data_IF_322492141996
#
_entry.id   IF_322492141996
#
_cell.length_a   1.000
_cell.length_b   1.000
_cell.length_c   1.000
_cell.angle_alpha   90.00
_cell.angle_beta   90.00
_cell.angle_gamma   90.00
#
_symmetry.space_group_name_H-M   'P 1'
#
loop_
_entity.id
_entity.type
_entity.pdbx_description
1 polymer ?
#
# COMPACT_ATOMS: atom_id res chain seq x y z
N UNK A 1 25.40 11.65 -6.97
CA UNK A 1 24.64 9.97 -6.12
C UNK A 1 23.32 10.61 -5.14
N UNK A 2 22.23 10.73 -5.38
CA UNK A 2 21.48 11.27 -4.48
C UNK A 2 21.16 10.30 -3.24
N UNK A 3 21.19 9.93 -1.60
CA UNK A 3 21.23 9.07 -0.91
C UNK A 3 20.10 9.97 0.18
N UNK A 4 19.52 8.80 1.04
CA UNK A 4 19.02 9.19 2.32
C UNK A 4 19.54 8.68 3.45
N UNK A 5 20.14 9.09 4.52
CA UNK A 5 20.85 8.78 5.63
C UNK A 5 20.04 9.37 6.79
N UNK A 6 19.34 8.45 7.29
CA UNK A 6 18.89 8.33 9.21
C UNK A 6 19.49 7.84 9.89
N UNK A 7 19.66 8.57 10.56
CA UNK A 7 20.48 7.85 12.03
C UNK A 7 20.16 8.41 13.42
N UNK A 8 19.67 7.54 14.19
CA UNK A 8 19.29 7.69 15.43
C UNK A 8 18.21 8.54 16.10
N UNK A 9 17.46 8.96 14.67
CA UNK A 9 16.73 10.00 14.82
C UNK A 9 15.42 10.17 16.03
N UNK A 10 15.01 10.52 16.70
CA UNK A 10 14.12 11.08 17.21
C UNK A 10 13.52 12.39 17.21
N UNK A 11 12.22 12.34 17.68
CA UNK A 11 11.01 13.46 17.96
C UNK A 11 10.14 13.87 19.01
N UNK A 12 10.91 14.34 19.55
CA UNK A 12 9.81 15.00 20.41
C UNK A 12 8.93 16.10 20.84
N UNK A 13 7.67 16.38 21.25
CA UNK A 13 7.01 17.56 21.20
C UNK A 13 6.65 18.07 22.65
N UNK A 14 6.93 18.82 23.12
CA UNK A 14 6.50 19.63 24.45
C UNK A 14 5.17 19.29 24.93
N UNK A 15 4.70 19.66 25.39
CA UNK A 15 3.33 19.43 26.13
C UNK A 15 2.90 20.13 27.67
N UNK A 16 2.84 21.00 27.29
CA UNK A 16 2.09 21.92 28.85
C UNK A 16 0.95 22.00 29.15
N UNK A 17 0.90 21.75 30.18
CA UNK A 17 -1.12 21.55 30.84
C UNK A 17 -1.52 22.38 31.12
N UNK A 18 -0.79 23.80 31.25
CA UNK A 18 -1.55 25.48 30.86
C UNK A 18 -0.44 26.27 30.46
N UNK A 19 -1.15 27.12 29.52
CA UNK A 19 -0.54 28.56 28.75
C UNK A 19 0.30 28.78 29.81
N UNK A 20 -0.11 29.05 31.00
CA UNK A 20 0.73 29.81 32.57
C UNK A 20 1.95 28.69 32.62
N UNK A 21 2.24 27.38 32.52
CA UNK A 21 2.86 26.64 32.94
C UNK A 21 4.27 27.00 31.64
N UNK A 22 3.67 27.29 30.27
CA UNK A 22 4.67 27.81 29.47
C UNK A 22 5.08 28.92 30.17
N UNK A 23 4.55 29.72 30.37
CA UNK A 23 5.37 31.51 30.41
C UNK A 23 6.26 31.15 31.38
N UNK A 24 5.73 30.37 32.78
CA UNK A 24 6.76 29.85 33.67
C UNK A 24 7.94 29.23 33.74
N UNK A 25 7.56 28.52 32.73
CA UNK A 25 8.68 27.45 32.88
C UNK A 25 10.27 28.82 31.32
N UNK A 26 9.65 29.86 31.07
CA UNK A 26 9.99 30.87 30.07
C UNK A 26 10.46 31.60 30.64
N UNK A 27 10.49 32.09 31.89
CA UNK A 27 10.62 32.87 32.93
C UNK A 27 11.40 33.17 33.92
N UNK A 28 11.42 31.43 34.55
CA UNK A 28 12.10 30.98 35.61
C UNK A 28 13.39 31.34 35.50
N UNK A 29 14.54 32.19 35.89
CA UNK A 29 15.84 31.67 35.98
C UNK A 29 16.41 30.34 36.68
N UNK A 30 15.41 29.70 37.57
CA UNK A 30 15.48 27.91 37.73
C UNK A 30 15.51 27.74 36.65
N UNK A 31 15.91 26.06 35.79
CA UNK A 31 15.41 25.85 35.03
C UNK A 31 14.51 24.72 35.43
N UNK A 32 13.54 25.17 35.12
CA UNK A 32 12.21 24.45 36.00
C UNK A 32 11.60 23.90 34.70
N UNK A 33 11.70 22.54 34.67
CA UNK A 33 11.11 22.12 33.39
C UNK A 33 9.35 21.65 33.83
N UNK A 34 8.38 22.58 33.15
CA UNK A 34 7.23 22.22 33.41
C UNK A 34 6.24 21.93 32.16
N UNK A 35 7.13 21.14 30.98
CA UNK A 35 6.45 20.08 30.20
C UNK A 35 6.48 18.95 30.28
N UNK A 36 6.19 17.93 29.83
CA UNK A 36 6.17 16.77 29.10
C UNK A 36 6.44 16.32 27.90
N UNK A 37 7.39 15.60 27.25
CA UNK A 37 7.82 15.44 26.71
C UNK A 37 6.97 13.98 25.78
N UNK A 38 6.00 14.46 24.46
CA UNK A 38 5.45 13.96 24.15
C UNK A 38 6.27 13.08 22.88
N UNK A 39 6.65 11.91 22.31
CA UNK A 39 7.93 10.99 21.41
C UNK A 39 6.64 10.95 20.52
N UNK A 40 6.79 11.46 19.73
CA UNK A 40 6.62 10.74 18.10
C UNK A 40 6.84 10.04 17.79
N UNK A 41 8.78 9.77 17.62
CA UNK A 41 9.57 9.23 16.57
C UNK A 41 10.95 8.86 17.76
N UNK A 42 11.19 7.73 17.84
CA UNK A 42 12.30 7.60 19.05
C UNK A 42 13.24 6.27 18.45
N UNK A 43 14.59 6.33 18.41
CA UNK A 43 15.51 5.44 17.57
C UNK A 43 15.66 5.06 15.78
N UNK A 44 15.06 5.78 15.64
CA UNK A 44 14.63 5.66 13.98
C UNK A 44 16.45 5.75 13.11
N UNK A 45 16.44 4.74 12.43
CA UNK A 45 18.16 4.55 11.47
C UNK A 45 17.39 3.59 10.38
N UNK A 46 17.68 4.31 9.53
CA UNK A 46 18.03 3.55 8.08
C UNK A 46 18.48 4.31 7.00
N UNK A 47 18.81 3.72 5.82
CA UNK A 47 19.29 4.58 4.65
C UNK A 47 18.50 4.06 3.28
N UNK A 48 18.63 4.99 2.45
CA UNK A 48 18.36 4.51 1.22
C UNK A 48 19.17 5.12 0.30
N UNK A 49 19.92 4.19 -0.74
CA UNK A 49 20.52 4.19 -2.16
C UNK A 49 19.96 4.97 -3.04
N UNK A 50 21.02 5.07 -3.64
CA UNK A 50 20.66 5.80 -4.84
C UNK A 50 19.90 4.94 -5.83
N UNK A 51 18.56 5.85 -6.65
CA UNK A 51 18.05 4.80 -7.33
C UNK A 51 16.87 3.46 -6.66
N UNK A 52 17.38 3.61 -5.36
CA UNK A 52 15.88 2.53 -4.51
C UNK A 52 15.31 3.09 -4.37
N UNK A 53 13.76 2.45 -4.14
CA UNK A 53 12.72 2.99 -3.84
C UNK A 53 12.60 1.85 -2.50
N UNK A 54 11.92 3.45 -1.23
CA UNK A 54 11.90 2.40 0.08
C UNK A 54 10.03 2.88 0.19
N UNK A 55 9.60 2.00 0.74
CA UNK A 55 8.17 2.24 1.30
C UNK A 55 8.13 1.98 2.91
N UNK A 56 7.01 3.28 2.90
CA UNK A 56 7.31 3.50 4.69
C UNK A 56 5.43 3.08 4.65
N UNK A 57 5.26 1.95 5.80
CA UNK A 57 3.76 1.41 6.06
C UNK A 57 3.84 1.59 7.36
N UNK A 58 2.52 1.91 7.70
CA UNK A 58 2.28 2.26 9.23
C UNK A 58 0.71 2.27 9.51
N UNK A 59 -0.05 1.89 10.51
CA UNK A 59 -0.45 2.87 11.32
C UNK A 59 -0.85 3.99 11.03
N UNK A 60 -2.35 4.61 11.62
CA UNK A 60 -2.76 6.25 11.86
C UNK A 60 -1.89 6.40 13.04
N UNK A 61 -1.21 7.53 13.21
CA UNK A 61 -0.68 8.15 14.39
C UNK A 61 0.83 7.12 14.58
N UNK A 62 1.62 6.65 14.11
CA UNK A 62 2.57 5.56 14.13
C UNK A 62 4.29 6.72 13.95
N UNK A 63 3.29 7.88 13.14
CA UNK A 63 4.44 9.15 12.80
C UNK A 63 5.28 9.11 11.60
N UNK A 64 4.82 8.38 10.86
CA UNK A 64 4.89 8.72 9.29
C UNK A 64 5.08 9.79 8.39
N UNK A 65 4.35 11.06 9.16
CA UNK A 65 4.48 12.62 8.53
C UNK A 65 4.79 13.07 9.00
N UNK A 66 5.35 12.57 10.23
CA UNK A 66 6.21 13.37 10.90
C UNK A 66 7.59 13.15 10.65
N UNK A 67 8.21 11.66 10.52
CA UNK A 67 8.92 11.43 9.41
C UNK A 67 9.41 12.04 8.59
N UNK A 68 8.73 12.35 7.42
CA UNK A 68 8.63 12.92 6.46
C UNK A 68 9.31 14.33 6.45
N UNK A 69 8.31 14.88 7.47
CA UNK A 69 8.52 15.95 7.72
C UNK A 69 10.20 16.76 8.12
N UNK A 70 10.71 15.47 9.03
CA UNK A 70 11.99 15.43 9.20
C UNK A 70 13.08 15.19 8.40
N UNK A 71 12.70 14.43 7.63
CA UNK A 71 13.36 14.23 5.73
C UNK A 71 13.29 15.56 5.10
N UNK A 72 12.20 15.78 4.68
CA UNK A 72 12.15 17.57 4.49
C UNK A 72 12.79 18.66 4.91
N UNK A 73 13.34 18.63 5.76
CA UNK A 73 13.74 19.77 6.95
C UNK A 73 12.71 20.56 7.20
N UNK A 74 11.19 20.89 7.36
CA UNK A 74 10.16 21.67 7.37
C UNK A 74 10.12 20.94 9.00
N UNK A 75 10.97 20.27 9.55
CA UNK A 75 10.61 19.93 11.51
C UNK A 75 11.97 19.51 11.30
N UNK A 76 12.70 19.85 12.51
CA UNK A 76 14.09 19.49 13.46
C UNK A 76 13.77 18.89 13.90
N UNK A 77 15.02 17.13 14.06
CA UNK A 77 15.18 16.09 15.09
C UNK A 77 15.27 17.11 16.72
N UNK A 78 14.85 16.28 17.77
CA UNK A 78 15.25 16.29 18.76
C UNK A 78 16.78 15.57 19.30
N UNK A 79 17.15 14.61 18.41
CA UNK A 79 17.99 13.76 18.62
C UNK A 79 18.42 13.20 17.25
N UNK A 80 19.32 13.32 16.89
CA UNK A 80 19.96 12.64 15.91
C UNK A 80 19.78 13.64 14.29
N UNK A 81 20.58 12.61 13.51
CA UNK A 81 20.79 13.48 12.72
C UNK A 81 20.05 13.16 11.43
N UNK A 82 19.79 13.93 10.21
CA UNK A 82 19.68 13.05 8.95
C UNK A 82 20.34 13.62 7.43
N UNK A 83 20.76 13.01 7.19
CA UNK A 83 22.13 13.31 6.06
C UNK A 83 21.17 13.36 4.07
N UNK A 84 20.99 14.53 3.39
CA UNK A 84 20.64 13.77 1.98
C UNK A 84 21.36 14.64 1.27
N UNK A 85 21.71 13.76 0.19
CA UNK A 85 21.82 14.37 -1.05
C UNK A 85 21.18 14.64 -2.49
N UNK A 86 21.55 15.48 -3.07
CA UNK A 86 20.68 15.66 -4.66
C UNK A 86 19.61 16.89 -4.60
N UNK A 87 18.28 16.71 -5.07
CA UNK A 87 17.60 18.09 -5.49
C UNK A 87 16.32 16.92 -4.62
N UNK A 88 15.62 17.40 -4.06
CA UNK A 88 14.38 16.79 -3.11
C UNK A 88 13.26 17.32 -4.12
N UNK A 89 11.95 16.93 -4.06
CA UNK A 89 10.99 16.69 -4.31
C UNK A 89 9.91 16.12 -3.54
N UNK A 90 9.29 17.03 -2.64
CA UNK A 90 8.44 16.05 -1.66
C UNK A 90 6.62 16.44 -1.66
N UNK A 91 6.00 15.69 -2.11
CA UNK A 91 4.49 15.70 -2.70
C UNK A 91 3.99 15.49 -0.45
N UNK A 92 4.07 16.27 0.07
CA UNK A 92 3.61 16.16 1.22
C UNK A 92 2.42 17.30 1.81
N UNK A 93 2.78 17.87 0.62
CA UNK A 93 1.39 19.13 0.79
C UNK A 93 1.03 19.76 -0.73
N UNK A 94 0.98 19.01 -1.50
CA UNK A 94 0.21 19.24 -2.71
C UNK A 94 -0.55 21.02 -3.14
N UNK A 95 -0.19 21.69 -3.13
CA UNK A 95 -0.49 22.75 -3.72
C UNK A 95 -0.30 23.97 -2.11
N UNK A 96 0.86 23.52 -1.71
CA UNK A 96 1.59 24.79 -0.74
C UNK A 96 2.50 25.74 -1.87
N UNK A 97 2.14 26.76 -1.41
CA UNK A 97 2.61 27.69 -2.27
C UNK A 97 1.78 27.93 -3.62
N UNK A 98 0.09 27.57 -3.47
CA UNK A 98 -0.80 28.16 -4.69
C UNK A 98 -1.06 29.77 -3.57
N UNK A 99 -1.55 30.62 -4.29
CA UNK A 99 -2.47 31.53 -4.21
C UNK A 99 -3.95 31.41 -5.14
N UNK A 100 -4.58 31.82 -3.98
CA UNK A 100 -5.86 31.28 -4.87
C UNK A 100 -6.37 32.60 -5.53
N UNK A 101 -5.92 34.00 -5.22
CA UNK A 101 -6.86 34.61 -6.38
C UNK A 101 -5.88 35.16 -8.06
N UNK A 102 -4.80 34.18 -7.73
CA UNK A 102 -3.88 33.85 -8.69
C UNK A 102 -4.29 32.94 -9.75
N UNK A 103 -3.85 33.05 -11.12
CA UNK A 103 -4.35 31.89 -12.21
C UNK A 103 -3.90 31.10 -11.82
N UNK A 104 -3.83 29.85 -12.48
CA UNK A 104 -3.35 28.26 -12.65
C UNK A 104 -2.03 28.95 -13.37
N UNK A 105 -1.91 29.21 -13.70
CA UNK A 105 -0.51 29.59 -14.93
C UNK A 105 0.31 31.13 -13.61
N UNK A 106 -0.14 31.55 -13.17
CA UNK A 106 0.68 32.41 -12.08
C UNK A 106 1.17 31.83 -11.21
N UNK A 107 0.21 30.67 -10.52
CA UNK A 107 0.79 29.60 -9.32
C UNK A 107 1.42 29.10 -9.78
N UNK A 108 1.52 28.48 -11.71
CA UNK A 108 2.77 27.41 -11.58
C UNK A 108 4.07 28.01 -11.54
N UNK A 109 4.30 29.36 -11.93
CA UNK A 109 5.28 30.30 -11.91
C UNK A 109 6.12 30.24 -10.22
N UNK A 110 4.82 30.54 -9.67
CA UNK A 110 5.32 30.69 -7.99
C UNK A 110 5.62 29.49 -7.07
N UNK A 111 4.96 28.45 -7.76
CA UNK A 111 5.51 27.11 -6.90
C UNK A 111 6.50 26.40 -7.52
N UNK A 112 6.71 26.80 -8.43
CA UNK A 112 8.05 26.26 -9.80
C UNK A 112 9.14 26.99 -9.47
N UNK A 113 9.27 28.23 -9.01
CA UNK A 113 10.03 28.95 -8.24
C UNK A 113 10.41 28.50 -6.81
N UNK A 114 9.45 27.92 -5.77
CA UNK A 114 9.96 27.68 -4.35
C UNK A 114 10.71 26.17 -4.83
N UNK A 115 10.04 25.49 -5.70
CA UNK A 115 10.94 24.40 -6.22
C UNK A 115 12.01 24.40 -6.29
N UNK A 116 12.75 25.79 -6.98
CA UNK A 116 14.12 26.23 -7.18
C UNK A 116 14.38 26.52 -9.10
N UNK A 117 13.09 26.19 -9.65
CA UNK A 117 12.78 25.55 -11.20
C UNK A 117 13.60 27.48 -11.54
N UNK A 118 14.21 28.00 -12.68
CA UNK A 118 14.39 29.00 -13.18
C UNK A 118 13.01 29.45 -14.12
N UNK A 119 12.72 30.91 -14.11
CA UNK A 119 11.39 30.84 -14.52
C UNK A 119 11.17 30.56 -16.59
N UNK A 120 12.68 30.84 -17.15
CA UNK A 120 12.81 30.54 -17.88
C UNK A 120 12.49 28.82 -18.47
N UNK A 121 12.84 28.18 -17.34
CA UNK A 121 12.37 26.77 -17.91
C UNK A 121 11.01 26.40 -17.28
N UNK A 122 10.57 27.05 -16.49
CA UNK A 122 9.32 26.85 -16.40
C UNK A 122 8.14 27.43 -17.47
N UNK A 123 8.62 28.45 -18.15
CA UNK A 123 7.85 28.85 -19.61
C UNK A 123 8.03 27.86 -20.29
N UNK A 124 9.32 27.14 -20.53
CA UNK A 124 9.75 26.35 -21.73
C UNK A 124 8.42 24.52 -21.17
N UNK A 125 8.91 24.26 -20.02
CA UNK A 125 7.92 23.31 -19.48
C UNK A 125 6.16 23.41 -19.19
N UNK A 126 6.01 24.76 -19.63
CA UNK A 126 4.75 25.25 -19.44
C UNK A 126 3.16 23.91 -20.05
N UNK A 127 3.84 24.24 -21.34
CA UNK A 127 2.89 23.00 -22.05
C UNK A 127 2.50 21.81 -21.82
N UNK A 128 3.83 20.86 -21.29
CA UNK A 128 3.45 20.00 -20.51
C UNK A 128 2.76 19.81 -18.94
N UNK A 129 2.97 20.74 -18.35
CA UNK A 129 2.60 21.09 -17.35
C UNK A 129 0.80 21.07 -17.41
N UNK A 130 0.91 21.63 -18.19
CA UNK A 130 -0.63 22.20 -18.67
C UNK A 130 -1.31 20.31 -19.17
N UNK A 131 -0.48 20.23 -20.19
CA UNK A 131 -1.03 18.59 -21.07
C UNK A 131 -1.34 17.49 -19.58
N UNK A 132 -0.47 17.65 -18.89
CA UNK A 132 -0.08 16.65 -17.86
C UNK A 132 -1.61 16.83 -17.13
N UNK A 133 -1.49 18.17 -16.41
CA UNK A 133 -2.83 18.93 -15.82
C UNK A 133 -4.04 18.66 -15.56
N UNK A 134 -4.50 18.35 -17.34
CA UNK A 134 -5.70 18.35 -18.25
C UNK A 134 -6.62 19.12 -17.52
N UNK A 135 -6.37 20.60 -17.20
CA UNK A 135 -7.08 21.32 -16.51
C UNK A 135 -8.17 21.97 -17.78
N UNK A 136 -7.82 22.32 -18.68
CA UNK A 136 -8.48 22.95 -19.55
C UNK A 136 -7.95 24.58 -19.45
N UNK A 137 -9.06 25.09 -20.20
CA UNK A 137 -9.21 26.55 -19.94
C UNK A 137 -9.47 27.27 -18.70
N UNK A 138 -9.65 26.51 -17.52
CA UNK A 138 -9.49 26.90 -16.05
C UNK A 138 -7.71 26.99 -15.66
N UNK A 139 -6.83 26.83 -16.72
CA UNK A 139 -5.15 26.73 -16.41
C UNK A 139 -5.05 28.86 -16.13
N UNK A 140 -5.87 29.82 -16.82
CA UNK A 140 -5.82 30.66 -16.92
C UNK A 140 -6.90 31.54 -15.84
N UNK A 141 -7.54 30.91 -15.24
CA UNK A 141 -8.84 31.10 -14.32
C UNK A 141 -7.88 31.05 -12.60
N UNK A 142 -8.96 31.83 -11.86
CA UNK A 142 -7.82 31.90 -10.43
C UNK A 142 -8.16 30.61 -9.86
N UNK A 143 -7.43 30.08 -9.35
CA UNK A 143 -7.00 28.54 -8.42
C UNK A 143 -8.27 28.85 -7.56
N UNK A 144 -8.69 29.87 -6.33
CA UNK A 144 -10.01 29.59 -6.25
C UNK A 144 -11.47 29.26 -6.71
N UNK A 145 -11.55 28.98 -7.97
CA UNK A 145 -12.84 28.36 -8.63
C UNK A 145 -12.61 27.04 -8.84
N UNK A 146 -11.33 26.83 -8.77
CA UNK A 146 -10.72 24.83 -8.63
C UNK A 146 -11.66 24.14 -8.07
N UNK A 147 -11.64 23.12 -8.36
CA UNK A 147 -12.10 22.09 -7.40
C UNK A 147 -10.93 21.52 -6.93
N UNK A 148 -10.58 20.95 -5.58
CA UNK A 148 -9.78 19.96 -4.99
C UNK A 148 -8.90 19.05 -6.00
N UNK A 149 -9.72 18.48 -6.90
CA UNK A 149 -9.09 17.56 -7.73
C UNK A 149 -8.43 18.89 -8.68
N UNK A 150 -8.74 19.39 -9.20
CA UNK A 150 -8.07 20.29 -10.30
C UNK A 150 -6.60 21.36 -9.69
N UNK A 151 -6.72 21.32 -8.67
CA UNK A 151 -5.46 22.17 -7.86
C UNK A 151 -4.40 20.89 -7.29
N UNK A 152 -4.94 19.74 -7.06
CA UNK A 152 -3.90 18.40 -7.01
C UNK A 152 -3.30 18.04 -8.50
N UNK A 153 -3.73 17.72 -9.26
CA UNK A 153 -3.37 17.68 -10.56
C UNK A 153 -2.67 18.81 -11.04
N UNK A 154 -2.70 20.36 -10.79
CA UNK A 154 -2.03 21.30 -11.29
C UNK A 154 -0.67 20.80 -10.65
N UNK A 155 -0.64 20.79 -9.17
CA UNK A 155 0.14 20.87 -8.11
C UNK A 155 1.12 19.77 -8.73
N UNK A 156 0.70 18.50 -8.41
CA UNK A 156 1.52 17.58 -9.22
C UNK A 156 2.25 17.91 -10.44
N UNK A 157 1.47 18.30 -11.58
CA UNK A 157 2.08 18.18 -12.72
C UNK A 157 3.43 19.34 -12.58
N UNK A 158 3.19 20.08 -11.67
CA UNK A 158 4.21 21.57 -11.26
C UNK A 158 5.19 20.77 -10.97
N UNK A 159 5.40 19.89 -9.60
CA UNK A 159 6.07 18.97 -8.94
C UNK A 159 7.16 18.12 -9.47
N UNK A 160 6.63 17.46 -10.98
CA UNK A 160 7.43 16.64 -11.34
C UNK A 160 7.52 17.00 -12.70
N UNK A 161 7.15 18.45 -12.89
CA UNK A 161 7.38 18.95 -14.24
C UNK A 161 9.44 18.46 -14.72
N UNK A 162 10.15 18.24 -13.59
CA UNK A 162 10.96 18.50 -14.07
C UNK A 162 11.68 16.94 -13.03
N UNK A 163 12.18 15.75 -13.50
CA UNK A 163 12.78 14.55 -12.70
C UNK A 163 13.95 15.13 -11.51
N UNK A 164 13.40 14.37 -10.05
CA UNK A 164 14.42 15.09 -9.04
C UNK A 164 15.13 13.80 -8.86
N UNK A 165 16.35 14.13 -8.06
CA UNK A 165 17.03 12.94 -7.79
C UNK A 165 16.43 11.82 -6.52
N UNK A 166 15.48 12.58 -5.67
CA UNK A 166 14.97 11.79 -4.52
C UNK A 166 13.37 12.67 -5.09
N UNK A 167 12.78 11.11 -4.90
CA UNK A 167 11.13 12.28 -4.68
C UNK A 167 10.26 11.53 -3.49
N UNK A 168 9.52 12.09 -2.96
CA UNK A 168 9.28 11.98 -1.43
C UNK A 168 8.02 11.68 -1.78
N UNK A 169 6.55 11.09 -1.27
CA UNK A 169 5.50 10.50 -1.57
C UNK A 169 4.83 10.33 -0.77
N UNK A 170 3.70 11.02 -0.01
CA UNK A 170 2.85 11.16 1.04
C UNK A 170 1.13 10.29 0.55
N UNK A 171 0.66 9.89 1.29
CA UNK A 171 -0.59 9.18 0.92
C UNK A 171 -1.47 9.98 0.11
N UNK A 172 -1.11 11.72 0.34
CA UNK A 172 -2.14 12.14 -0.17
C UNK A 172 -1.91 12.46 -1.89
N UNK A 173 -0.90 11.40 -2.90
CA UNK A 173 -1.31 11.05 -3.95
C UNK A 173 -2.95 10.40 -4.22
N UNK A 174 -3.72 9.91 -3.32
CA UNK A 174 -4.57 9.16 -3.38
C UNK A 174 -5.91 10.43 -3.86
N UNK A 175 -5.72 11.82 -3.67
CA UNK A 175 -6.58 12.69 -3.47
C UNK A 175 -6.75 13.17 -4.91
N UNK A 176 -7.46 12.69 -6.07
CA UNK A 176 -7.67 12.37 -7.27
C UNK A 176 -9.01 11.78 -7.65
N UNK A 177 -9.14 11.76 -8.84
CA UNK A 177 -9.81 10.39 -9.99
C UNK A 177 -8.91 9.46 -10.05
N UNK A 178 -9.14 8.51 -10.38
CA UNK A 178 -8.56 7.19 -10.55
C UNK A 178 -7.59 7.37 -11.65
N UNK A 179 -8.24 7.70 -12.45
CA UNK A 179 -7.74 7.93 -14.29
C UNK A 179 -6.27 9.03 -13.19
N UNK A 180 -6.33 9.89 -12.94
CA UNK A 180 -5.05 10.80 -12.52
C UNK A 180 -4.08 10.11 -11.86
N UNK A 181 -4.64 9.43 -10.84
CA UNK A 181 -4.07 8.90 -9.57
C UNK A 181 -3.13 7.31 -10.83
N UNK A 182 -3.65 6.76 -11.55
CA UNK A 182 -2.83 6.19 -12.35
C UNK A 182 -1.45 7.01 -13.45
N UNK A 183 -2.33 8.20 -14.13
CA UNK A 183 -1.25 8.51 -15.21
C UNK A 183 -0.18 9.11 -13.69
N UNK A 184 -0.18 9.34 -12.36
CA UNK A 184 0.72 9.79 -11.40
C UNK A 184 1.50 9.17 -11.16
N UNK A 185 1.12 7.32 -10.85
CA UNK A 185 1.70 6.54 -10.78
C UNK A 185 2.66 5.97 -11.92
N UNK A 186 2.37 5.92 -13.28
CA UNK A 186 3.18 5.63 -14.47
C UNK A 186 4.53 6.76 -14.52
N UNK A 187 4.21 8.36 -14.08
CA UNK A 187 5.19 9.14 -14.35
C UNK A 187 5.89 9.14 -13.04
N UNK A 188 5.50 8.33 -12.09
CA UNK A 188 6.65 7.89 -10.79
C UNK A 188 7.28 6.79 -10.79
N UNK A 189 7.18 5.42 -11.91
CA UNK A 189 7.52 4.79 -12.49
C UNK A 189 8.85 5.05 -13.04
N UNK A 190 8.13 5.72 -14.16
CA UNK A 190 9.25 6.42 -15.51
C UNK A 190 10.49 6.81 -14.68
N UNK A 191 10.18 8.06 -13.24
CA UNK A 191 11.35 8.46 -12.52
C UNK A 191 12.03 7.31 -12.11
N UNK A 192 11.50 5.97 -11.34
CA UNK A 192 12.60 5.38 -10.97
C UNK A 192 13.36 4.56 -12.00
N UNK A 193 12.68 3.93 -13.36
CA UNK A 193 13.68 3.73 -14.34
C UNK A 193 14.56 4.47 -14.80
N UNK A 194 14.18 5.97 -14.56
CA UNK A 194 15.36 6.99 -14.82
C UNK A 194 16.35 7.05 -13.54
N UNK A 195 16.01 6.21 -12.42
CA UNK A 195 17.41 6.27 -11.27
C UNK A 195 16.87 7.21 -10.33
N UNK A 196 16.11 7.70 -9.79
CA UNK A 196 15.46 8.54 -8.88
C UNK A 196 15.10 7.70 -8.18
N UNK A 197 15.67 8.17 -6.78
CA UNK A 197 15.65 7.42 -5.59
C UNK A 197 14.04 8.21 -4.75
N UNK A 198 13.44 6.59 -4.22
CA UNK A 198 12.07 7.12 -3.50
C UNK A 198 11.50 6.82 -2.77
N UNK A 199 11.31 7.74 -1.99
CA UNK A 199 10.35 7.51 -0.25
C UNK A 199 8.73 7.42 -0.55
N UNK A 200 8.14 6.28 -0.52
CA UNK A 200 6.52 6.37 -0.81
C UNK A 200 6.12 5.73 0.77
N UNK A 201 5.06 6.59 1.22
CA UNK A 201 4.15 6.30 2.15
C UNK A 201 2.94 5.64 1.51
N UNK A 202 2.95 4.61 1.90
CA UNK A 202 0.91 4.44 1.54
C UNK A 202 0.76 3.19 2.04
N UNK A 203 -0.90 3.28 2.82
CA UNK A 203 -1.40 1.68 2.67
C UNK A 203 -1.84 0.85 1.90
N UNK A 204 -1.37 1.36 0.53
CA UNK A 204 -1.81 0.43 -0.42
C UNK A 204 -0.78 -0.97 -0.88
N UNK A 205 -1.10 -2.22 -0.66
CA UNK A 205 -0.44 -3.05 -0.78
C UNK A 205 0.30 -3.36 -2.31
N UNK A 206 -0.49 -2.70 -3.37
CA UNK A 206 -0.25 -2.60 -4.91
C UNK A 206 0.42 -1.97 -5.16
N UNK A 207 0.52 -0.83 -4.63
CA UNK A 207 1.11 0.41 -4.44
C UNK A 207 2.89 0.29 -4.22
N UNK A 208 2.71 -0.35 -3.39
CA UNK A 208 4.33 -0.86 -2.19
C UNK A 208 4.73 -2.04 -3.13
N UNK A 209 4.28 -2.82 -3.61
CA UNK A 209 4.63 -3.97 -3.76
C UNK A 209 5.44 -4.12 -5.58
N UNK A 210 4.71 -3.07 -5.83
CA UNK A 210 4.85 -2.87 -7.39
C UNK A 210 6.12 -1.61 -8.03
N UNK A 211 6.39 -0.84 -6.78
CA UNK A 211 6.94 0.35 -7.01
C UNK A 211 8.50 0.35 -6.07
N UNK A 212 8.12 -0.36 -4.66
CA UNK A 212 9.18 -0.57 -4.03
C UNK A 212 10.18 -1.46 -3.83
N UNK A 213 11.39 -0.96 -3.16
CA UNK A 213 12.19 -2.32 -3.45
C UNK A 213 12.45 -3.20 -1.92
N UNK A 214 11.93 -2.32 -1.02
CA UNK A 214 12.21 -3.06 0.07
C UNK A 214 11.06 -1.87 1.11
N UNK A 215 10.84 -2.01 2.09
CA UNK A 215 9.82 -1.08 2.96
C UNK A 215 9.87 -1.32 4.37
N UNK A 216 9.71 -0.17 5.10
CA UNK A 216 10.03 -0.34 6.63
C UNK A 216 8.29 0.02 7.43
N UNK A 217 7.81 -0.73 8.52
CA UNK A 217 7.04 -0.55 8.98
C UNK A 217 6.99 0.08 10.14
N UNK A 218 6.74 1.43 10.52
CA UNK A 218 6.21 2.20 11.65
C UNK A 218 5.34 1.93 12.47
N UNK A 219 5.88 1.51 13.57
CA UNK A 219 4.41 1.42 14.90
C UNK A 219 5.11 2.01 16.00
N UNK A 220 4.14 2.64 16.78
CA UNK A 220 4.42 3.93 17.96
C UNK A 220 6.06 4.66 17.81
N UNK A 221 6.05 5.15 16.42
CA UNK A 221 7.37 5.73 16.55
C UNK A 221 8.48 5.19 16.90
N UNK A 222 8.82 4.37 16.41
CA UNK A 222 9.37 3.52 15.70
C UNK A 222 9.79 2.30 14.50
N UNK A 223 10.91 1.74 13.89
CA UNK A 223 10.92 0.43 13.04
C UNK A 223 10.59 -0.96 13.66
N UNK A 224 9.24 -1.63 13.30
CA UNK A 224 9.26 -2.53 13.97
C UNK A 224 9.72 -3.43 13.00
N UNK A 225 9.58 -3.71 11.61
CA UNK A 225 9.93 -4.41 10.92
C UNK A 225 10.45 -3.39 9.06
N UNK A 226 11.32 -4.11 8.92
CA UNK A 226 12.05 -3.84 7.63
C UNK A 226 12.57 -5.14 6.76
N UNK A 227 11.82 -5.12 5.28
CA UNK A 227 12.59 -6.34 4.48
C UNK A 227 11.95 -5.93 3.32
N UNK A 228 11.81 -7.08 2.45
CA UNK A 228 10.67 -7.23 1.49
C UNK A 228 8.92 -6.68 1.41
N UNK A 229 8.96 -6.00 0.73
CA UNK A 229 7.28 -5.29 0.64
C UNK A 229 6.56 -6.37 1.14
N UNK A 230 6.36 -7.54 0.52
CA UNK A 230 5.68 -8.32 0.96
C UNK A 230 4.92 -8.77 1.99
N UNK A 231 6.71 -9.37 2.63
CA UNK A 231 6.36 -9.85 4.43
C UNK A 231 6.52 -8.13 5.16
N UNK A 232 6.53 -7.05 4.49
CA UNK A 232 6.32 -6.24 5.59
C UNK A 232 4.80 -5.98 5.25
N UNK A 233 3.98 -5.90 4.24
CA UNK A 233 2.67 -5.94 4.18
C UNK A 233 1.71 -7.00 4.57
N UNK A 234 2.22 -8.14 4.17
CA UNK A 234 1.42 -9.09 5.51
C UNK A 234 1.63 -9.29 6.74
N UNK A 235 3.08 -8.66 7.14
CA UNK A 235 2.95 -7.98 9.06
C UNK A 235 1.87 -7.15 9.11
N UNK A 236 2.09 -6.48 8.13
CA UNK A 236 1.37 -4.88 8.85
C UNK A 236 -0.29 -5.34 8.53
N UNK A 237 -0.71 -6.16 7.91
CA UNK A 237 -2.20 -6.91 7.46
C UNK A 237 -2.84 -7.70 8.82
N UNK A 238 -1.71 -8.48 9.27
CA UNK A 238 -1.94 -9.30 10.42
C UNK A 238 -1.66 -8.01 11.61
N UNK A 239 -0.56 -7.08 12.14
CA UNK A 239 -0.99 -6.27 12.86
C UNK A 239 -2.42 -5.38 13.12
N UNK A 240 -2.95 -5.12 11.94
CA UNK A 240 -4.05 -4.27 12.21
C UNK A 240 -5.32 -5.66 12.27
N UNK A 241 -5.44 -6.89 11.69
CA UNK A 241 -5.84 -7.72 12.40
C UNK A 241 -6.10 -8.24 14.27
N UNK A 242 -4.61 -8.22 14.62
CA UNK A 242 -4.53 -8.06 15.52
C UNK A 242 -5.13 -7.49 16.53
N UNK A 243 -5.20 -5.88 16.28
CA UNK A 243 -5.13 -4.79 16.78
C UNK A 243 -7.00 -4.86 17.08
N UNK A 244 -7.75 -5.86 15.74
CA UNK A 244 -9.21 -5.99 15.90
C UNK A 244 -9.53 -7.42 16.40
N UNK A 245 -8.28 -7.93 17.68
CA UNK A 245 -8.58 -9.02 18.47
C UNK A 245 -8.37 -10.22 17.43
N UNK A 246 -7.51 -10.40 16.40
CA UNK A 246 -7.33 -11.58 15.48
C UNK A 246 -5.89 -12.12 15.76
N UNK A 247 -5.36 -12.84 16.30
CA UNK A 247 -4.53 -13.83 16.82
C UNK A 247 -3.28 -13.91 15.46
N UNK A 248 -2.21 -13.93 15.46
CA UNK A 248 -1.23 -14.40 14.16
C UNK A 248 -0.40 -15.18 14.43
N UNK A 249 0.34 -16.09 13.59
CA UNK A 249 0.97 -17.07 14.24
C UNK A 249 1.91 -17.12 12.64
N UNK A 250 2.99 -16.47 12.51
CA UNK A 250 3.94 -17.76 11.43
C UNK A 250 4.57 -18.94 10.96
N UNK A 251 4.04 -19.69 10.56
CA UNK A 251 4.10 -20.94 10.37
C UNK A 251 4.91 -21.40 9.12
N UNK A 252 6.55 -22.15 9.46
CA UNK A 252 7.48 -22.35 8.24
C UNK A 252 6.48 -24.10 8.03
N UNK A 253 5.91 -23.89 6.69
CA UNK A 253 5.54 -25.33 6.06
C UNK A 253 6.20 -25.55 4.51
N UNK A 254 6.63 -26.77 4.15
CA UNK A 254 7.63 -26.87 3.01
C UNK A 254 8.82 -26.15 2.52
N UNK A 255 9.65 -24.87 3.73
CA UNK A 255 10.42 -23.89 3.00
C UNK A 255 9.67 -22.95 2.79
N UNK A 256 8.22 -22.26 3.17
CA UNK A 256 7.91 -21.25 2.52
C UNK A 256 7.26 -20.79 4.36
N UNK A 257 6.93 -19.39 4.70
CA UNK A 257 6.84 -18.56 5.34
C UNK A 257 5.03 -18.69 5.12
N UNK A 258 3.96 -18.96 5.82
CA UNK A 258 3.17 -19.07 5.88
C UNK A 258 2.10 -18.22 6.83
N UNK A 259 1.49 -17.36 6.46
CA UNK A 259 1.48 -15.98 7.68
C UNK A 259 -0.15 -16.81 7.71
N UNK A 260 -0.49 -17.05 9.37
CA UNK A 260 -1.63 -17.46 9.55
C UNK A 260 -2.51 -16.17 11.24
N UNK A 261 -4.12 -15.56 10.29
CA UNK A 261 -4.04 -14.83 11.02
C UNK A 261 -5.60 -14.85 11.43
N UNK A 262 -6.33 -14.62 12.20
CA UNK A 262 -7.51 -14.62 13.27
C UNK A 262 -7.82 -14.86 14.46
N UNK A 263 -8.47 -14.75 14.83
CA UNK A 263 -9.37 -14.77 16.35
C UNK A 263 -9.44 -16.24 17.05
N UNK A 264 -9.73 -17.32 15.74
CA UNK A 264 -9.39 -18.66 16.13
C UNK A 264 -10.88 -19.54 16.63
N UNK A 265 -11.74 -18.49 16.80
CA UNK A 265 -13.34 -19.17 16.60
C UNK A 265 -13.46 -20.35 16.01
N UNK A 266 -13.38 -20.07 14.24
CA UNK A 266 -13.21 -21.23 13.72
C UNK A 266 -11.94 -21.42 13.27
N UNK A 267 -11.15 -22.38 12.32
CA UNK A 267 -10.00 -22.73 12.15
C UNK A 267 -10.08 -24.14 10.79
N UNK A 268 -8.87 -23.73 9.99
CA UNK A 268 -8.95 -24.40 8.40
C UNK A 268 -7.82 -25.64 9.44
N UNK A 269 -8.21 -27.03 8.56
CA UNK A 269 -7.91 -28.15 8.92
C UNK A 269 -6.84 -28.43 8.37
N UNK A 270 -7.74 -28.25 7.23
CA UNK A 270 -7.01 -28.71 5.61
C UNK A 270 -7.25 -28.57 4.81
N UNK A 271 -6.49 -27.78 3.40
CA UNK A 271 -7.02 -27.10 2.22
C UNK A 271 -5.81 -27.81 1.00
N UNK A 272 -6.81 -28.73 0.30
CA UNK A 272 -6.02 -28.69 -0.85
C UNK A 272 -6.54 -28.71 -2.43
N UNK A 273 -5.75 -28.70 -3.76
CA UNK A 273 -6.62 -28.37 -4.64
C UNK A 273 -6.95 -29.83 -5.27
N UNK A 274 -7.91 -30.33 -5.78
CA UNK A 274 -8.03 -31.45 -6.30
C UNK A 274 -8.81 -31.91 -7.90
N UNK A 275 -7.81 -32.59 -8.56
CA UNK A 275 -8.47 -32.78 -9.68
C UNK A 275 -9.75 -34.13 -9.70
N UNK A 276 -10.15 -34.34 -10.85
CA UNK A 276 -11.96 -34.99 -10.81
C UNK A 276 -11.78 -36.62 -10.44
N UNK A 277 -10.58 -36.94 -10.10
CA UNK A 277 -10.47 -38.07 -9.56
C UNK A 277 -10.39 -37.88 -8.37
N UNK A 278 -10.57 -36.64 -7.53
CA UNK A 278 -10.51 -36.61 -6.29
C UNK A 278 -9.01 -36.80 -5.43
N UNK A 279 -8.08 -36.60 -6.05
CA UNK A 279 -6.51 -36.73 -5.82
C UNK A 279 -6.13 -35.12 -5.89
N UNK A 280 -5.04 -35.17 -5.00
CA UNK A 280 -4.30 -33.64 -4.83
C UNK A 280 -3.29 -33.53 -5.77
N UNK A 281 -3.71 -31.81 -6.31
CA UNK A 281 -2.03 -32.01 -7.74
C UNK A 281 -2.29 -30.46 -7.31
N UNK A 282 -0.86 -29.98 -7.73
CA UNK A 282 0.27 -29.07 -7.71
C UNK A 282 0.08 -28.52 -9.18
N UNK A 283 0.18 -28.94 -10.35
CA UNK A 283 0.00 -28.89 -11.25
C UNK A 283 -1.52 -28.98 -12.63
N UNK A 284 -1.77 -27.74 -12.87
CA UNK A 284 -2.39 -27.95 -13.28
C UNK A 284 -3.16 -27.57 -14.93
N UNK A 285 -3.59 -28.51 -15.95
CA UNK A 285 -3.46 -28.00 -17.41
C UNK A 285 -4.56 -26.61 -17.47
N UNK A 286 -4.65 -25.24 -18.60
CA UNK A 286 -5.09 -24.71 -18.72
C UNK A 286 -6.44 -24.98 -18.79
N UNK A 287 -7.75 -24.66 -18.52
CA UNK A 287 -8.97 -25.14 -18.59
C UNK A 287 -9.37 -26.47 -17.63
N UNK A 288 -8.60 -27.14 -17.24
CA UNK A 288 -8.49 -27.81 -16.55
C UNK A 288 -9.56 -27.71 -15.58
N UNK A 289 -10.67 -28.76 -15.05
CA UNK A 289 -11.62 -28.51 -13.97
C UNK A 289 -10.81 -28.95 -12.81
N UNK A 290 -10.84 -28.03 -11.81
CA UNK A 290 -10.30 -28.39 -10.09
C UNK A 290 -11.51 -28.19 -9.28
N UNK A 291 -10.94 -28.51 -8.08
CA UNK A 291 -12.22 -28.58 -6.71
C UNK A 291 -11.31 -28.57 -5.45
N UNK A 292 -11.54 -27.24 -5.07
CA UNK A 292 -10.64 -26.53 -4.00
C UNK A 292 -11.03 -26.87 -2.77
N UNK A 293 -11.12 -27.67 -2.03
CA UNK A 293 -11.70 -28.31 -0.69
C UNK A 293 -11.06 -27.77 0.44
N UNK A 294 -12.06 -26.88 1.47
CA UNK A 294 -11.42 -25.99 2.48
C UNK A 294 -12.48 -27.23 3.94
N UNK A 295 -11.83 -27.85 4.34
CA UNK A 295 -11.53 -28.64 5.82
C UNK A 295 -11.85 -27.52 7.07
N UNK A 296 -12.96 -27.26 7.71
CA UNK A 296 -13.07 -25.86 9.06
C UNK A 296 -13.46 -26.90 9.81
N UNK A 297 -12.68 -26.69 11.25
CA UNK A 297 -13.34 -26.79 12.39
C UNK A 297 -13.92 -25.72 12.70
N UNK A 298 -15.27 -25.51 13.90
CA UNK A 298 -15.66 -24.31 14.65
C UNK A 298 -15.37 -24.41 16.07
N UNK A 299 -14.77 -24.19 16.53
CA UNK A 299 -13.75 -24.08 17.64
C UNK A 299 -14.82 -22.92 18.92
N UNK A 300 -15.74 -22.25 18.48
CA UNK A 300 -16.84 -21.67 19.22
C UNK A 300 -18.03 -21.28 18.57
N UNK A 301 -19.26 -21.01 19.11
CA UNK A 301 -20.52 -21.16 18.27
C UNK A 301 -20.16 -19.58 17.47
N UNK A 302 -20.68 -19.82 16.25
CA UNK A 302 -20.43 -18.76 15.18
C UNK A 302 -22.28 -17.91 14.52
N UNK A 303 -22.41 -17.00 14.97
CA UNK A 303 -23.52 -16.50 14.11
C UNK A 303 -23.59 -16.56 12.73
N UNK A 304 -22.39 -16.06 12.21
CA UNK A 304 -22.41 -16.59 10.42
C UNK A 304 -21.06 -16.98 10.59
N UNK A 305 -21.16 -17.77 9.47
CA UNK A 305 -19.80 -18.20 8.54
C UNK A 305 -19.39 -18.14 7.07
N UNK A 306 -18.59 -17.17 6.96
CA UNK A 306 -18.48 -16.90 5.32
C UNK A 306 -16.74 -17.12 5.18
N UNK A 307 -16.85 -18.29 4.03
CA UNK A 307 -15.41 -19.22 3.67
C UNK A 307 -15.58 -18.36 2.58
N UNK A 308 -13.86 -18.02 2.07
CA UNK A 308 -13.46 -16.90 1.14
C UNK A 308 -12.20 -17.60 0.36
N UNK A 309 -12.14 -17.72 -0.79
CA UNK A 309 -10.70 -17.87 -1.66
C UNK A 309 -10.57 -16.89 -2.03
N UNK A 310 -9.11 -16.47 -2.45
CA UNK A 310 -8.70 -16.15 -3.56
C UNK A 310 -6.98 -16.46 -3.95
N UNK A 311 -7.57 -16.41 -5.12
CA UNK A 311 -6.24 -16.87 -6.33
C UNK A 311 -5.10 -15.88 -6.58
N UNK A 312 -4.16 -15.85 -6.14
CA UNK A 312 -3.41 -14.84 -6.41
C UNK A 312 -1.85 -15.33 -7.53
N UNK A 313 -1.59 -14.27 -8.10
CA UNK A 313 -0.38 -14.95 -9.15
C UNK A 313 1.11 -14.98 -8.53
N UNK A 314 2.24 -15.29 -8.95
CA UNK A 314 3.75 -15.23 -8.23
C UNK A 314 3.85 -13.98 -7.78
N UNK A 315 3.94 -12.84 -8.19
CA UNK A 315 3.77 -11.17 -7.44
C UNK A 315 3.06 -11.32 -6.50
N UNK A 316 1.60 -12.03 -6.11
CA UNK A 316 0.97 -11.91 -4.80
C UNK A 316 -0.71 -10.93 -5.61
N UNK A 317 -0.41 -10.62 -7.42
CA UNK A 317 -1.81 -9.90 -7.18
C UNK A 317 -2.84 -11.10 -7.24
N UNK A 318 -3.74 -10.05 -6.96
CA UNK A 318 -5.45 -11.24 -6.60
C UNK A 318 -5.82 -11.33 -8.52
N UNK A 319 -5.86 -12.26 -8.78
CA UNK A 319 -6.01 -13.19 -9.96
C UNK A 319 -7.78 -13.35 -10.17
N UNK A 320 -8.46 -13.58 -9.03
CA UNK A 320 -9.69 -14.04 -8.95
C UNK A 320 -9.98 -14.28 -7.21
N UNK A 321 -11.45 -14.02 -6.60
CA UNK A 321 -11.47 -14.35 -5.30
C UNK A 321 -13.18 -14.25 -5.38
N UNK A 322 -13.37 -15.23 -4.56
CA UNK A 322 -15.17 -15.44 -4.50
C UNK A 322 -15.35 -15.55 -2.58
N UNK A 323 -16.45 -15.86 -2.19
CA UNK A 323 -16.56 -16.31 -1.31
C UNK A 323 -18.36 -16.68 -1.05
N UNK A 324 -18.57 -17.92 -0.01
CA UNK A 324 -19.95 -18.54 0.37
C UNK A 324 -20.90 -17.19 0.23
N UNK A 325 -20.71 -16.14 0.54
CA UNK A 325 -21.95 -15.13 0.82
C UNK A 325 -21.85 -14.46 -0.41
N UNK A 326 -20.96 -14.28 -1.55
CA UNK A 326 -21.08 -13.82 -2.75
C UNK A 326 -21.83 -14.76 -3.41
N UNK A 327 -21.76 -16.23 -3.30
CA UNK A 327 -22.41 -17.77 -3.93
C UNK A 327 -23.72 -17.50 -3.34
N UNK A 328 -24.03 -16.36 -2.36
CA UNK A 328 -25.44 -17.07 -1.90
C UNK A 328 -25.70 -18.13 -0.57
N UNK A 329 -24.61 -18.36 -0.30
CA UNK A 329 -25.12 -19.60 0.73
C UNK A 329 -24.06 -19.34 1.85
N UNK A 330 -24.02 -18.31 2.79
CA UNK A 330 -23.28 -18.20 3.96
C UNK A 330 -23.48 -18.96 5.18
N UNK A 331 -23.30 -19.26 6.01
CA UNK A 331 -23.56 -20.79 7.03
C UNK A 331 -24.14 -19.47 8.37
N UNK A 332 -25.14 -19.53 8.99
CA UNK A 332 -25.28 -19.30 9.95
C UNK A 332 -25.34 -20.21 11.30
N UNK A 333 -25.39 -19.75 12.34
CA UNK A 333 -25.91 -20.14 13.80
C UNK A 333 -24.77 -21.65 13.91
N UNK A 334 -23.91 -21.61 13.62
CA UNK A 334 -23.22 -22.63 13.59
C UNK A 334 -22.51 -22.75 15.29
N UNK A 335 -23.04 -24.47 15.41
CA UNK A 335 -22.84 -25.20 16.82
C UNK A 335 -20.99 -25.13 17.23
N UNK A 336 -20.24 -24.66 17.98
CA UNK A 336 -18.86 -25.18 18.11
C UNK A 336 -18.83 -26.61 18.47
N UNK A 337 -17.93 -27.63 18.23
CA UNK A 337 -17.26 -28.58 18.35
C UNK A 337 -17.38 -28.99 16.89
N UNK A 338 -18.19 -28.62 15.99
CA UNK A 338 -18.33 -29.30 14.59
C UNK A 338 -17.27 -28.75 13.57
N UNK A 339 -17.03 -30.04 12.72
CA UNK A 339 -16.44 -29.59 10.97
C UNK A 339 -17.60 -29.13 10.19
N UNK A 340 -16.70 -28.47 8.99
CA UNK A 340 -17.50 -28.63 7.72
C UNK A 340 -16.42 -28.66 7.03
N UNK A 341 -17.14 -29.00 5.60
CA UNK A 341 -15.83 -29.27 4.64
C UNK A 341 -16.82 -28.22 3.57
N UNK A 342 -15.97 -27.40 2.70
CA UNK A 342 -16.40 -26.20 1.70
C UNK A 342 -15.93 -26.82 0.60
N UNK A 343 -16.79 -27.01 -0.92
CA UNK A 343 -15.63 -27.53 -2.38
C UNK A 343 -16.33 -26.75 -3.02
N UNK A 344 -15.83 -26.12 -3.49
CA UNK A 344 -15.53 -25.20 -5.02
C UNK A 344 -15.24 -25.48 -6.15
N UNK A 345 -15.85 -25.60 -6.64
CA UNK A 345 -15.23 -26.22 -7.98
C UNK A 345 -15.30 -25.10 -9.14
N UNK A 346 -14.20 -25.16 -9.62
CA UNK A 346 -14.17 -24.46 -11.46
C UNK A 346 -13.37 -24.94 -12.22
N UNK A 347 -13.02 -24.47 -13.44
CA UNK A 347 -12.12 -24.20 -14.42
C UNK A 347 -11.02 -23.59 -14.12
N UNK A 348 -9.85 -23.68 -14.34
CA UNK A 348 -9.05 -23.36 -14.68
C UNK A 348 -8.42 -22.53 -15.59
N UNK A 349 -9.12 -21.76 -15.88
CA UNK A 349 -9.15 -20.76 -16.82
C UNK A 349 -7.75 -19.95 -16.86
N UNK A 350 -6.77 -20.26 -16.62
CA UNK A 350 -6.02 -19.17 -15.90
C UNK A 350 -4.94 -19.16 -16.87
N UNK A 351 -3.29 -18.43 -16.96
CA UNK A 351 -2.65 -18.08 -17.85
C UNK A 351 -1.52 -19.23 -17.63
N UNK A 352 -0.65 -19.56 -18.01
CA UNK A 352 0.63 -20.22 -17.69
C UNK A 352 1.64 -19.79 -16.68
N UNK A 353 1.87 -20.23 -15.55
CA UNK A 353 2.43 -19.71 -14.27
C UNK A 353 2.44 -20.35 -12.97
N UNK A 354 2.85 -19.71 -12.37
CA UNK A 354 2.80 -20.22 -10.80
C UNK A 354 1.33 -19.09 -10.21
N UNK A 355 0.75 -19.97 -8.95
CA UNK A 355 -0.36 -19.36 -8.42
C UNK A 355 -0.59 -20.06 -7.25
N UNK A 356 -0.80 -19.02 -6.13
CA UNK A 356 -1.20 -19.44 -4.76
C UNK A 356 -2.54 -19.39 -4.53
N UNK A 357 -3.65 -19.91 -3.27
CA UNK A 357 -4.20 -20.06 -2.79
C UNK A 357 -4.39 -18.94 -2.00
N UNK A 358 -4.74 -18.14 -0.86
CA UNK A 358 -5.22 -17.39 -0.04
C UNK A 358 -6.97 -17.78 0.61
N UNK A 359 -6.86 -18.46 1.75
CA UNK A 359 -8.45 -18.67 2.15
C UNK A 359 -8.47 -18.05 3.11
N UNK A 360 -9.84 -17.50 3.80
CA UNK A 360 -10.59 -16.56 4.76
C UNK A 360 -11.56 -17.50 5.39
N UNK A 361 -11.64 -16.87 6.74
CA UNK A 361 -13.12 -17.28 7.20
C UNK A 361 -13.35 -15.80 8.21
N UNK A 362 -14.85 -15.44 7.91
CA UNK A 362 -14.94 -14.58 8.37
C UNK A 362 -16.34 -14.38 8.31
N UNK A 363 -16.87 -13.12 8.43
CA UNK A 363 -18.56 -12.58 8.81
C UNK A 363 -18.39 -11.84 7.84
N UNK A 364 -20.03 -11.64 7.12
CA UNK A 364 -20.71 -10.63 6.10
C UNK A 364 -19.74 -10.82 4.65
N UNK A 365 -20.26 -10.03 3.98
CA UNK A 365 -19.94 -10.28 2.23
C UNK A 365 -18.40 -10.18 2.09
N UNK A 366 -17.85 -9.09 3.03
CA UNK A 366 -15.82 -8.43 3.12
C UNK A 366 -15.25 -9.03 4.11
N UNK A 367 -14.13 -9.56 4.24
CA UNK A 367 -13.27 -9.36 5.03
C UNK A 367 -12.93 -8.47 6.11
N UNK A 368 -13.64 -7.47 6.16
CA UNK A 368 -12.85 -6.09 6.87
C UNK A 368 -14.29 -6.33 8.53
N UNK A 369 -15.06 -7.39 8.10
CA UNK A 369 -15.88 -8.13 9.24
C UNK A 369 -15.06 -8.72 10.31
N UNK A 370 -15.63 -9.43 11.33
CA UNK A 370 -14.76 -10.41 12.15
C UNK A 370 -14.22 -11.81 11.34
N UNK A 371 -13.00 -11.72 11.71
CA UNK A 371 -11.82 -12.90 10.68
C UNK A 371 -11.78 -13.72 11.47
N UNK A 372 -11.94 -14.78 11.48
CA UNK A 372 -11.94 -15.76 12.61
C UNK A 372 -10.34 -16.80 11.81
N UNK A 373 -10.20 -16.85 10.89
CA UNK A 373 -8.71 -17.35 10.51
C UNK A 373 -8.46 -17.01 9.10
N UNK A 374 -7.27 -16.26 8.94
CA UNK A 374 -7.01 -16.30 7.21
C UNK A 374 -5.56 -16.67 7.04
N UNK A 375 -5.34 -18.03 5.98
CA UNK A 375 -4.24 -18.24 5.74
C UNK A 375 -3.79 -18.01 4.38
N UNK A 376 -2.74 -17.19 4.05
CA UNK A 376 -1.70 -17.05 2.90
C UNK A 376 -1.48 -18.54 2.19
N UNK A 377 -0.58 -18.28 1.20
CA UNK A 377 -0.12 -19.37 0.94
C UNK A 377 -0.78 -20.93 1.19
N UNK A 378 -1.59 -20.82 1.29
CA UNK A 378 -2.47 -22.57 1.45
C UNK A 378 -2.14 -23.13 0.56
N UNK A 379 -2.13 -22.99 -0.61
CA UNK A 379 -2.46 -23.77 -1.61
C UNK A 379 -1.33 -22.91 -2.80
N UNK A 380 -0.07 -23.97 -3.05
CA UNK A 380 0.65 -23.48 -4.36
C UNK A 380 0.43 -24.42 -5.74
N UNK A 381 -0.02 -24.45 -6.85
CA UNK A 381 -0.17 -25.17 -8.46
C UNK A 381 0.51 -23.97 -9.32
N UNK A 382 0.75 -24.91 -9.93
CA UNK A 382 1.71 -24.30 -11.84
C UNK A 382 0.49 -24.66 -12.46
N UNK A 383 0.35 -23.95 -13.68
CA UNK A 383 -0.59 -23.71 -14.70
C UNK A 383 0.14 -24.19 -15.93
N UNK A 384 0.12 -25.32 -16.76
CA UNK A 384 0.64 -25.22 -17.79
C UNK A 384 -0.44 -25.71 -18.56
N UNK A 385 0.55 -25.00 -20.32
CA UNK A 385 -0.45 -25.19 -21.45
C UNK A 385 -0.02 -26.46 -22.13
N UNK A 386 -0.75 -27.78 -22.38
CA UNK A 386 -0.31 -28.79 -22.88
C UNK A 386 -1.07 -29.15 -24.07
N UNK A 387 -2.61 -28.18 -24.15
CA UNK A 387 -3.29 -28.88 -25.09
C UNK A 387 -3.77 -27.55 -25.95
N UNK A 388 -3.95 -26.55 -25.88
CA UNK A 388 -4.55 -24.87 -26.31
C UNK A 388 -3.39 -23.98 -26.97
N UNK A 389 -4.63 -24.13 -27.83
CA UNK A 389 -4.08 -23.03 -28.78
C UNK A 389 -3.12 -21.65 -27.73
N UNK A 390 -1.90 -21.01 -28.35
CA UNK A 390 -1.04 -20.19 -27.97
C UNK A 390 -1.59 -18.74 -27.68
N UNK A 391 -1.76 -18.58 -26.00
CA UNK A 391 -2.17 -16.64 -25.61
C UNK A 391 -1.30 -16.60 -24.57
N UNK A 392 -1.54 -15.31 -24.25
CA UNK A 392 -0.75 -14.78 -23.38
C UNK A 392 -1.10 -14.02 -22.33
N UNK A 393 -0.69 -13.98 -21.12
CA UNK A 393 -1.65 -13.20 -20.19
C UNK A 393 -2.57 -14.04 -18.73
N UNK A 394 -3.11 -13.59 -18.13
CA UNK A 394 -4.02 -13.84 -16.62
C UNK A 394 -4.54 -15.37 -17.00
N UNK A 395 -5.61 -15.00 -17.54
CA UNK A 395 -6.44 -15.44 -17.79
C UNK A 395 -6.67 -16.27 -19.50
N UNK A 396 -7.38 -17.28 -19.26
CA UNK A 396 -7.54 -17.85 -21.15
C UNK A 396 -9.03 -17.90 -21.60
N UNK A 397 -9.30 -17.10 -22.09
CA UNK A 397 -10.28 -16.18 -23.35
C UNK A 397 -10.95 -16.69 -24.54
N UNK A 398 -11.02 -18.17 -24.74
CA UNK A 398 -10.89 -18.70 -26.26
C UNK A 398 -11.77 -17.73 -27.04
N UNK A 399 -11.02 -17.38 -27.86
CA UNK A 399 -11.43 -16.27 -29.25
C UNK A 399 -12.79 -17.01 -30.08
N UNK A 400 -13.60 -16.46 -30.84
CA UNK A 400 -14.65 -16.78 -31.77
C UNK A 400 -13.72 -16.19 -32.92
N UNK A 401 -13.17 -16.47 -33.79
CA UNK A 401 -12.33 -16.09 -35.39
C UNK A 401 -14.16 -16.34 -35.74
N UNK A 402 -14.77 -15.27 -36.76
CA UNK A 402 -15.18 -15.08 -38.14
C UNK A 402 -14.83 -14.00 -38.86
N UNK A 403 -14.68 -14.22 -39.66
CA UNK A 403 -14.08 -13.09 -41.21
C UNK A 403 -15.05 -13.43 -42.19
N UNK A 404 -15.50 -12.01 -42.17
CA UNK A 404 -16.30 -11.43 -43.47
C UNK A 404 -15.27 -10.60 -44.19
N UNK A 405 -16.02 -11.32 -45.86
CA UNK A 405 -15.42 -10.22 -46.98
C UNK A 405 -16.51 -9.11 -47.51
#
# INVERSE_FOLDING_TARGET
MSYIKVHNVGKAYKQYSSKTGRLLEWISPFNTVKHKLKWILQDISFNVDPGEALGIIGINGAGKSTLLKLITGTAKPTCGDIALSGRVAALLELGMGFHSDFTGRQNVYMSGQLLGIPVEKITELMPEIEEFAEIGDYIDQPVRVYSSGMQVRLAFSVATAIRPDILIVDEALSVGDAYFQHKSFERIREFRKLGTTLLLVSHDKQAIQSICDRAILLNKGRIEMEGEPESVMDYYNALLADKQNLSIRQVETNGKLQTRSGSGEASIIDICLLNDEGESIEVVTVGQPVNLQVKVHINEALPELVVGYMIKDRLGQPVFGTNTHHLGQPLFELKAKGSRTFSFAFSANLGVGSYSVAVALHTAGTHVGKNYEWRDLAVVFNVVNSDEKDFIGVAWLPPKLEIFE
#
